data_IF_643284698152
#
_entry.id   IF_643284698152
#
_cell.length_a   1.000
_cell.length_b   1.000
_cell.length_c   1.000
_cell.angle_alpha   90.00
_cell.angle_beta   90.00
_cell.angle_gamma   90.00
#
_symmetry.space_group_name_H-M   'P 1'
#
loop_
_entity.id
_entity.type
_entity.pdbx_description
1 polymer ?
#
# COMPACT_ATOMS: atom_id res chain seq x y z
N UNK A 1 -72.84 9.23 14.32
CA UNK A 1 -73.46 10.83 14.41
C UNK A 1 -72.90 11.23 13.16
N UNK A 2 -73.48 11.31 12.46
CA UNK A 2 -74.20 12.60 11.33
C UNK A 2 -73.48 13.33 10.32
N UNK A 3 -73.54 13.20 9.66
CA UNK A 3 -74.27 14.12 8.31
C UNK A 3 -74.19 15.40 8.55
N UNK A 4 -73.58 16.36 6.83
CA UNK A 4 -74.43 16.11 5.39
C UNK A 4 -73.66 17.42 5.11
N UNK A 5 -73.05 16.74 3.70
CA UNK A 5 -73.85 17.53 2.65
C UNK A 5 -73.91 18.56 2.06
N UNK A 6 -73.59 19.19 0.76
CA UNK A 6 -74.19 19.64 -0.32
C UNK A 6 -73.69 20.50 -1.48
N UNK A 7 -73.54 19.99 -2.72
CA UNK A 7 -73.58 21.06 -4.06
C UNK A 7 -74.52 21.64 -3.95
N UNK A 8 -74.83 22.60 -5.29
CA UNK A 8 -74.42 22.21 -6.42
C UNK A 8 -74.27 23.95 -6.96
N UNK A 9 -73.99 24.26 -8.36
CA UNK A 9 -74.38 24.40 -9.47
C UNK A 9 -74.39 26.19 -9.81
N UNK A 10 -73.91 26.40 -10.91
CA UNK A 10 -74.10 26.39 -12.56
C UNK A 10 -73.32 26.90 -13.05
N UNK A 11 -72.83 26.84 -14.26
CA UNK A 11 -72.99 27.11 -15.82
C UNK A 11 -72.87 28.62 -16.19
N UNK A 12 -72.47 28.99 -17.33
CA UNK A 12 -72.55 29.84 -18.34
C UNK A 12 -71.48 29.56 -19.53
N UNK A 13 -71.57 29.02 -20.69
CA UNK A 13 -70.29 29.72 -21.67
C UNK A 13 -71.35 30.69 -22.09
N UNK A 14 -70.93 31.49 -23.20
CA UNK A 14 -71.28 32.11 -24.19
C UNK A 14 -69.61 32.01 -25.39
N UNK A 15 -70.32 31.24 -26.29
CA UNK A 15 -70.18 31.35 -28.15
C UNK A 15 -69.23 32.52 -28.79
N UNK A 16 -68.33 31.53 -29.67
CA UNK A 16 -67.18 31.59 -31.02
C UNK A 16 -68.05 32.90 -31.58
N UNK A 17 -66.97 33.92 -32.56
CA UNK A 17 -66.83 33.59 -33.65
C UNK A 17 -65.92 33.51 -34.23
N UNK A 18 -66.24 33.30 -35.53
CA UNK A 18 -65.58 32.66 -36.89
C UNK A 18 -65.02 33.69 -37.64
N UNK A 19 -63.29 33.60 -37.47
CA UNK A 19 -63.04 34.40 -38.95
C UNK A 19 -61.57 33.91 -39.61
N UNK A 20 -61.95 33.70 -41.09
CA UNK A 20 -61.23 33.53 -42.33
C UNK A 20 -59.95 32.79 -41.93
N UNK A 21 -59.92 31.71 -42.47
CA UNK A 21 -58.73 31.42 -43.60
C UNK A 21 -57.58 32.28 -44.53
N UNK A 22 -56.69 32.49 -44.06
CA UNK A 22 -55.54 32.67 -45.20
C UNK A 22 -53.87 31.90 -44.73
N UNK A 23 -53.97 31.20 -45.72
CA UNK A 23 -52.99 30.80 -46.13
C UNK A 23 -51.87 31.02 -46.33
N UNK A 24 -50.94 31.10 -45.18
CA UNK A 24 -49.66 31.47 -45.56
C UNK A 24 -48.38 30.13 -45.66
N UNK A 25 -47.77 30.19 -46.83
CA UNK A 25 -46.78 28.79 -46.66
C UNK A 25 -45.35 29.40 -46.18
N UNK A 26 -45.45 28.68 -45.08
CA UNK A 26 -43.81 28.84 -44.21
C UNK A 26 -43.20 27.91 -44.68
N UNK A 27 -41.91 28.55 -45.44
CA UNK A 27 -40.74 28.05 -46.00
C UNK A 27 -39.89 27.60 -44.61
N UNK A 28 -39.47 26.07 -44.61
CA UNK A 28 -39.01 25.32 -43.51
C UNK A 28 -37.42 25.72 -44.30
N UNK A 29 -36.85 26.50 -42.92
CA UNK A 29 -35.18 26.91 -43.64
C UNK A 29 -34.81 25.57 -42.34
N UNK A 30 -34.15 24.28 -42.98
CA UNK A 30 -33.73 23.00 -42.44
C UNK A 30 -32.45 23.67 -42.10
N UNK A 31 -32.13 24.27 -40.32
CA UNK A 31 -30.64 24.22 -40.01
C UNK A 31 -30.23 22.98 -39.56
N UNK A 32 -29.13 23.22 -40.51
CA UNK A 32 -27.86 21.79 -40.08
C UNK A 32 -28.32 22.03 -38.44
N UNK A 33 -27.76 20.90 -37.40
CA UNK A 33 -27.61 20.90 -35.96
C UNK A 33 -26.03 20.31 -36.18
N UNK A 34 -25.28 20.51 -35.84
CA UNK A 34 -23.93 20.69 -35.85
C UNK A 34 -23.68 20.22 -34.55
N UNK A 35 -23.39 18.58 -34.64
CA UNK A 35 -23.48 18.00 -33.13
C UNK A 35 -22.00 18.66 -33.00
N UNK A 36 -21.89 19.15 -31.90
CA UNK A 36 -20.57 19.52 -31.46
C UNK A 36 -20.15 18.14 -30.31
N UNK A 37 -19.33 17.50 -30.56
CA UNK A 37 -18.73 16.49 -29.44
C UNK A 37 -17.99 17.27 -28.88
N UNK A 38 -18.55 17.54 -27.36
CA UNK A 38 -17.91 18.08 -26.61
C UNK A 38 -16.83 16.95 -25.85
N UNK A 39 -15.58 17.20 -26.10
CA UNK A 39 -14.48 16.39 -25.65
C UNK A 39 -14.62 16.74 -24.13
N UNK A 40 -14.78 15.93 -23.04
CA UNK A 40 -14.68 16.06 -21.88
C UNK A 40 -13.30 15.77 -21.63
N UNK A 41 -12.74 17.09 -21.41
CA UNK A 41 -11.26 16.63 -20.72
C UNK A 41 -11.48 15.35 -19.79
N UNK A 42 -10.52 14.65 -19.77
CA UNK A 42 -10.29 13.60 -18.63
C UNK A 42 -9.21 13.80 -17.60
N UNK A 43 -10.13 14.02 -16.66
CA UNK A 43 -9.73 14.76 -15.34
C UNK A 43 -8.18 13.76 -15.39
N UNK A 44 -6.73 14.76 -15.54
CA UNK A 44 -5.46 13.67 -15.02
C UNK A 44 -6.25 12.96 -13.51
N UNK A 45 -5.25 12.35 -13.59
CA UNK A 45 -5.19 11.14 -12.57
C UNK A 45 -4.28 12.09 -11.66
N UNK A 46 -4.94 12.50 -10.41
CA UNK A 46 -4.16 12.68 -9.38
C UNK A 46 -2.79 11.84 -8.84
N UNK A 47 -2.82 10.78 -9.44
CA UNK A 47 -1.53 9.50 -9.11
C UNK A 47 -0.80 9.32 -10.53
N UNK A 48 0.27 8.99 -10.22
CA UNK A 48 0.89 8.63 -11.31
C UNK A 48 0.76 6.60 -11.68
N UNK A 49 1.21 6.72 -13.31
CA UNK A 49 0.99 5.08 -12.98
C UNK A 49 2.11 4.62 -13.06
N UNK A 50 2.42 3.43 -12.46
CA UNK A 50 3.53 2.92 -12.27
C UNK A 50 4.85 3.00 -13.66
N UNK A 51 6.13 3.02 -13.65
CA UNK A 51 7.03 3.36 -14.57
C UNK A 51 6.78 1.48 -15.06
N UNK A 52 7.17 1.47 -16.45
CA UNK A 52 6.60 -0.17 -16.61
C UNK A 52 8.01 -0.70 -16.46
N UNK A 53 7.45 -2.13 -16.10
CA UNK A 53 7.95 -3.35 -15.57
C UNK A 53 7.68 -4.83 -16.71
N UNK A 54 8.66 -5.11 -16.73
CA UNK A 54 8.45 -6.53 -18.16
C UNK A 54 8.62 -7.62 -17.10
N UNK A 55 8.59 -8.75 -17.92
CA UNK A 55 9.11 -10.55 -17.65
C UNK A 55 8.21 -10.50 -16.31
N UNK A 56 8.74 -10.79 -14.95
CA UNK A 56 8.58 -11.60 -13.85
C UNK A 56 7.55 -10.97 -12.96
N UNK A 57 6.57 -10.35 -13.14
CA UNK A 57 5.89 -8.72 -12.66
C UNK A 57 4.40 -9.28 -11.89
N UNK A 58 3.86 -10.29 -11.70
CA UNK A 58 3.37 -10.77 -10.82
C UNK A 58 3.83 -11.01 -9.02
N UNK A 59 3.38 -10.22 -8.28
CA UNK A 59 3.85 -9.77 -6.87
C UNK A 59 2.97 -9.31 -5.69
N UNK A 60 3.51 -9.77 -4.72
CA UNK A 60 2.70 -9.40 -3.19
C UNK A 60 3.64 -8.85 -2.19
N UNK A 61 3.64 -7.30 -1.68
CA UNK A 61 4.75 -7.11 -0.54
C UNK A 61 5.89 -6.93 -0.84
N UNK A 62 6.65 -6.38 -2.30
CA UNK A 62 7.72 -6.87 -2.74
C UNK A 62 8.69 -5.65 -1.89
N UNK A 63 9.74 -5.97 -1.72
CA UNK A 63 11.04 -5.47 -1.45
C UNK A 63 12.22 -5.73 -2.05
N UNK A 64 12.86 -4.53 -2.03
CA UNK A 64 13.95 -4.49 -3.60
C UNK A 64 15.40 -3.60 -2.66
N UNK A 65 16.33 -4.86 -3.09
CA UNK A 65 17.57 -3.65 -2.42
C UNK A 65 18.75 -3.50 -4.02
N UNK A 66 19.38 -2.49 -3.99
CA UNK A 66 20.42 -2.55 -5.55
C UNK A 66 21.57 -3.25 -4.65
N UNK A 67 22.36 -4.09 -5.26
CA UNK A 67 23.52 -4.74 -4.83
C UNK A 67 24.77 -3.67 -5.44
N UNK A 68 25.75 -3.71 -4.81
CA UNK A 68 27.62 -2.63 -5.21
C UNK A 68 27.63 -3.33 -6.56
N UNK A 69 26.86 -4.22 -7.09
CA UNK A 69 27.12 -4.80 -8.56
C UNK A 69 26.03 -3.98 -9.68
N UNK A 70 25.45 -3.51 -9.05
CA UNK A 70 24.27 -2.94 -9.85
C UNK A 70 23.04 -3.67 -10.10
N UNK A 71 23.23 -5.00 -9.24
CA UNK A 71 21.81 -5.66 -9.57
C UNK A 71 20.49 -5.46 -8.76
N UNK A 72 19.39 -5.52 -8.89
CA UNK A 72 18.49 -5.37 -8.42
C UNK A 72 17.80 -6.76 -7.51
N UNK A 73 17.98 -7.06 -6.35
CA UNK A 73 17.29 -8.46 -5.93
C UNK A 73 16.20 -7.61 -5.20
N UNK A 74 14.45 -8.26 -5.56
CA UNK A 74 13.43 -8.10 -5.11
C UNK A 74 13.11 -9.49 -4.43
N UNK A 75 12.68 -9.39 -3.34
CA UNK A 75 11.49 -10.74 -2.49
C UNK A 75 10.38 -10.14 -2.75
N UNK A 76 9.43 -10.95 -2.45
CA UNK A 76 7.98 -10.93 -2.12
C UNK A 76 7.13 -12.00 -1.60
N UNK A 77 6.09 -11.81 -0.99
CA UNK A 77 5.36 -12.55 0.02
C UNK A 77 5.13 -13.99 -1.15
N UNK A 78 4.60 -14.84 -0.49
CA UNK A 78 4.62 -16.26 -1.41
C UNK A 78 5.60 -17.52 -1.11
N UNK A 79 5.18 -18.46 -1.22
CA UNK A 79 6.33 -19.86 -1.05
C UNK A 79 7.38 -19.58 0.26
N UNK A 80 8.36 -20.20 -0.34
CA UNK A 80 9.28 -19.41 0.50
C UNK A 80 10.17 -18.69 0.47
N UNK A 81 9.43 -17.13 0.08
CA UNK A 81 9.73 -15.80 -0.14
C UNK A 81 10.17 -15.75 -1.72
N UNK A 82 9.10 -15.31 -2.61
CA UNK A 82 9.59 -15.33 -4.29
C UNK A 82 10.31 -14.85 -4.42
N UNK A 83 11.82 -15.27 -5.19
CA UNK A 83 12.84 -14.26 -6.00
C UNK A 83 12.85 -13.78 -7.33
N UNK A 84 13.15 -12.68 -7.67
CA UNK A 84 13.18 -11.91 -8.87
C UNK A 84 14.57 -10.48 -8.63
N UNK A 85 14.83 -10.81 -10.03
CA UNK A 85 16.12 -9.89 -10.22
C UNK A 85 16.28 -9.11 -11.56
N UNK A 86 16.79 -8.08 -11.29
CA UNK A 86 17.05 -7.16 -12.72
C UNK A 86 18.67 -6.81 -12.43
N UNK A 87 18.80 -5.97 -13.93
CA UNK A 87 20.01 -5.44 -14.35
C UNK A 87 19.88 -3.52 -14.26
N UNK A 88 18.66 -3.77 -14.56
CA UNK A 88 17.65 -1.99 -14.82
C UNK A 88 17.08 -1.82 -14.31
N UNK A 89 16.21 -2.54 -13.11
CA UNK A 89 14.44 -2.28 -12.62
C UNK A 89 13.78 -1.84 -13.64
N UNK A 90 13.82 -2.76 -14.76
CA UNK A 90 12.42 -2.64 -15.83
C UNK A 90 12.41 -4.16 -16.20
N UNK A 91 13.06 -4.95 -16.30
CA UNK A 91 12.67 -6.16 -16.78
C UNK A 91 13.63 -7.14 -15.50
N UNK A 92 12.40 -7.71 -15.00
CA UNK A 92 12.61 -8.97 -14.13
C UNK A 92 12.25 -9.93 -14.50
N UNK A 93 13.53 -10.81 -14.06
CA UNK A 93 13.15 -11.97 -14.17
C UNK A 93 13.09 -13.34 -12.91
N UNK A 94 12.04 -14.17 -12.53
CA UNK A 94 12.54 -14.97 -11.92
C UNK A 94 13.50 -15.92 -11.63
N UNK A 95 14.10 -15.78 -10.24
CA UNK A 95 14.62 -16.99 -10.05
C UNK A 95 14.62 -18.03 -8.66
N UNK A 96 13.56 -18.09 -8.33
CA UNK A 96 13.09 -19.15 -7.24
C UNK A 96 12.85 -18.41 -6.36
N UNK A 97 12.91 -19.03 -5.08
CA UNK A 97 12.34 -18.66 -3.22
C UNK A 97 14.29 -18.40 -2.92
N UNK A 98 13.81 -17.60 -1.82
CA UNK A 98 14.54 -17.26 -0.72
C UNK A 98 15.14 -18.44 0.11
N UNK A 99 13.82 -19.41 0.38
CA UNK A 99 14.15 -20.84 1.32
C UNK A 99 13.14 -22.20 0.46
N UNK A 100 14.25 -22.71 -0.56
CA UNK A 100 13.78 -23.66 -1.43
C UNK A 100 13.33 -24.81 -0.52
N UNK A 101 14.00 -24.87 0.79
CA UNK A 101 13.03 -26.20 2.21
C UNK A 101 12.96 -24.93 3.05
N UNK A 102 11.91 -24.93 3.53
CA UNK A 102 10.81 -23.88 4.57
C UNK A 102 11.71 -24.34 5.87
N UNK A 103 11.70 -23.55 6.55
CA UNK A 103 12.47 -23.78 8.23
C UNK A 103 10.68 -24.49 8.90
N UNK A 104 11.39 -25.61 9.50
CA UNK A 104 10.63 -26.29 10.01
C UNK A 104 9.58 -25.79 11.40
N UNK A 105 9.66 -24.84 11.57
CA UNK A 105 8.84 -24.07 12.92
C UNK A 105 7.34 -22.86 12.51
N UNK A 106 7.84 -22.51 10.33
CA UNK A 106 6.72 -21.98 10.49
C UNK A 106 5.56 -23.10 10.80
N UNK A 107 5.34 -24.11 10.41
CA UNK A 107 3.78 -25.18 10.75
C UNK A 107 3.80 -24.48 11.88
N UNK A 108 4.26 -24.59 12.82
CA UNK A 108 3.89 -23.82 14.34
C UNK A 108 2.52 -22.59 14.40
N UNK A 109 2.81 -21.67 13.02
CA UNK A 109 1.73 -21.16 12.82
C UNK A 109 0.40 -21.25 11.86
N UNK A 110 0.46 -22.48 11.73
CA UNK A 110 -0.44 -23.48 10.35
C UNK A 110 -0.22 -22.96 8.92
N UNK A 111 1.02 -22.67 8.63
CA UNK A 111 1.30 -22.56 7.52
C UNK A 111 2.63 -22.56 6.30
N UNK A 112 2.68 -22.70 5.40
CA UNK A 112 4.39 -22.84 4.93
C UNK A 112 4.31 -22.03 3.68
N UNK A 113 4.17 -20.69 3.92
CA UNK A 113 4.43 -19.48 3.49
C UNK A 113 5.16 -18.52 4.37
N UNK A 114 5.72 -17.51 3.76
CA UNK A 114 6.81 -16.37 4.43
C UNK A 114 5.83 -15.13 3.73
N UNK A 115 5.62 -14.20 4.22
CA UNK A 115 4.93 -12.81 3.67
C UNK A 115 5.67 -12.03 3.95
N UNK A 116 5.53 -11.05 3.07
CA UNK A 116 6.03 -9.44 3.01
C UNK A 116 7.71 -8.98 3.83
N UNK A 117 8.43 -9.79 3.01
CA UNK A 117 10.39 -9.68 3.18
C UNK A 117 10.55 -8.00 3.76
N UNK A 118 11.70 -8.12 4.17
CA UNK A 118 12.38 -6.56 4.37
C UNK A 118 13.64 -6.70 4.19
N UNK A 119 14.13 -6.41 2.89
CA UNK A 119 15.73 -6.85 2.54
C UNK A 119 16.68 -5.76 3.11
N UNK A 120 17.78 -5.74 3.87
CA UNK A 120 18.75 -4.93 3.69
C UNK A 120 20.14 -5.50 3.86
N UNK A 121 21.13 -4.59 3.57
CA UNK A 121 22.57 -4.85 3.79
C UNK A 121 23.10 -4.35 4.88
N UNK A 122 23.30 -5.41 5.93
CA UNK A 122 24.09 -4.57 7.32
C UNK A 122 25.34 -5.76 8.13
N UNK A 123 26.55 -4.63 8.32
CA UNK A 123 27.26 -5.81 8.72
C UNK A 123 27.89 -6.48 8.20
N UNK A 124 28.36 -6.12 6.45
CA UNK A 124 28.82 -6.87 5.37
C UNK A 124 27.74 -8.36 5.06
N UNK A 125 26.64 -8.19 5.28
CA UNK A 125 25.71 -9.51 5.07
C UNK A 125 24.53 -8.73 4.71
N UNK A 126 23.84 -9.12 3.61
CA UNK A 126 22.24 -9.53 3.67
C UNK A 126 21.56 -9.69 4.92
N UNK A 127 20.42 -9.12 4.92
CA UNK A 127 19.16 -9.52 6.23
C UNK A 127 18.13 -9.59 5.20
N UNK A 128 17.28 -10.27 5.83
CA UNK A 128 15.93 -10.20 5.21
C UNK A 128 14.81 -10.70 6.97
N UNK A 129 14.17 -9.77 7.38
CA UNK A 129 12.83 -10.01 8.28
C UNK A 129 11.37 -10.39 7.43
N UNK A 130 10.86 -11.76 7.70
CA UNK A 130 9.63 -11.77 7.24
C UNK A 130 8.93 -12.28 7.75
N UNK A 131 7.39 -12.47 7.90
CA UNK A 131 6.11 -12.75 8.47
C UNK A 131 5.83 -14.31 8.08
N UNK A 132 5.41 -14.87 9.18
CA UNK A 132 4.57 -16.30 9.10
C UNK A 132 3.32 -16.03 10.38
N UNK A 133 2.22 -16.52 8.75
CA UNK A 133 1.22 -16.60 9.83
C UNK A 133 0.29 -16.79 8.65
N UNK A 134 -0.87 -16.89 9.10
CA UNK A 134 -2.79 -17.34 8.41
C UNK A 134 -3.17 -16.34 8.42
N UNK A 135 -3.94 -16.45 7.06
CA UNK A 135 -4.91 -15.12 6.83
C UNK A 135 -5.93 -15.02 7.91
N UNK A 136 -6.49 -13.86 8.28
CA UNK A 136 -7.15 -13.31 9.15
C UNK A 136 -6.64 -13.70 10.89
N UNK A 137 -5.47 -14.03 11.05
CA UNK A 137 -5.47 -14.49 12.03
C UNK A 137 -3.96 -13.45 12.76
N UNK A 138 -3.90 -13.14 13.87
CA UNK A 138 -2.59 -12.79 14.69
C UNK A 138 -1.74 -13.65 15.35
N UNK A 139 -2.11 -15.16 15.26
CA UNK A 139 -1.51 -15.89 15.73
C UNK A 139 0.20 -15.91 14.50
N UNK A 140 1.06 -15.08 14.74
CA UNK A 140 1.89 -14.73 14.02
C UNK A 140 3.25 -14.26 14.48
N UNK A 141 4.70 -14.54 13.76
CA UNK A 141 5.99 -14.15 14.17
C UNK A 141 6.77 -13.83 13.13
N UNK A 142 7.41 -12.83 13.21
CA UNK A 142 8.52 -12.35 12.35
C UNK A 142 9.74 -13.45 12.70
N UNK A 143 10.31 -13.38 11.02
CA UNK A 143 11.88 -14.60 10.80
C UNK A 143 12.64 -13.17 10.55
N UNK A 144 13.92 -13.69 11.41
CA UNK A 144 14.92 -13.36 10.79
C UNK A 144 16.00 -14.42 9.49
N UNK A 145 16.16 -13.90 8.30
CA UNK A 145 17.62 -14.93 7.66
C UNK A 145 18.64 -13.93 7.21
N UNK A 146 19.49 -14.34 7.15
CA UNK A 146 21.27 -14.00 6.76
C UNK A 146 21.57 -14.61 5.42
N UNK A 147 21.83 -13.77 4.79
CA UNK A 147 23.15 -14.09 3.42
C UNK A 147 24.54 -13.62 2.77
N UNK A 148 25.22 -14.09 2.97
CA UNK A 148 26.46 -13.67 1.93
C UNK A 148 26.23 -12.68 0.90
N UNK A 149 25.18 -13.22 -0.06
CA UNK A 149 25.25 -12.95 -1.57
C UNK A 149 23.55 -12.05 -1.95
N UNK A 150 22.54 -12.86 -0.85
CA UNK A 150 21.49 -12.06 -1.14
C UNK A 150 20.46 -12.87 -2.15
N UNK A 151 21.05 -14.04 -2.44
CA UNK A 151 20.53 -15.01 -3.93
C UNK A 151 20.15 -16.12 -3.20
N UNK A 152 19.14 -16.60 -4.03
CA UNK A 152 18.13 -17.79 -3.55
C UNK A 152 19.49 -18.96 -3.10
N UNK A 153 19.17 -19.96 -2.19
CA UNK A 153 20.15 -20.93 -2.11
C UNK A 153 21.37 -20.62 -0.87
N UNK A 154 21.55 -19.42 -0.58
CA UNK A 154 22.11 -18.86 0.28
C UNK A 154 22.11 -17.95 1.59
N UNK A 155 20.41 -18.25 1.65
CA UNK A 155 19.86 -17.97 3.16
C UNK A 155 20.07 -18.76 4.05
N UNK A 156 20.25 -18.10 5.49
CA UNK A 156 20.39 -19.11 6.51
C UNK A 156 19.26 -18.60 7.71
N UNK A 157 18.46 -19.67 7.98
CA UNK A 157 17.14 -18.82 8.95
C UNK A 157 17.92 -18.87 10.49
N UNK A 158 17.86 -17.76 10.29
CA UNK A 158 18.29 -17.71 12.00
C UNK A 158 17.09 -17.62 13.29
N UNK A 159 15.66 -18.30 12.53
CA UNK A 159 14.61 -18.24 13.63
C UNK A 159 13.85 -16.97 13.72
N UNK A 160 13.08 -17.49 14.72
CA UNK A 160 12.17 -16.28 15.48
C UNK A 160 13.11 -15.03 15.93
N UNK A 161 12.00 -13.72 15.89
CA UNK A 161 12.64 -12.03 16.30
C UNK A 161 11.46 -11.77 16.87
N UNK A 162 10.50 -11.87 17.04
CA UNK A 162 9.18 -11.11 17.41
C UNK A 162 7.93 -12.19 17.19
N UNK A 163 6.96 -12.16 17.94
CA UNK A 163 5.49 -13.35 18.25
C UNK A 163 4.90 -12.44 18.36
N UNK A 164 3.07 -12.54 18.08
CA UNK A 164 2.06 -12.62 18.90
C UNK A 164 1.18 -14.16 18.80
N UNK A 165 0.62 -13.93 19.54
CA UNK A 165 -0.73 -14.75 19.95
C UNK A 165 -2.15 -14.31 19.85
N UNK A 166 -3.18 -15.25 19.95
CA UNK A 166 -4.40 -14.91 19.84
C UNK A 166 -4.86 -13.98 20.35
N UNK A 167 -4.44 -13.62 21.97
CA UNK A 167 -4.55 -13.13 22.88
C UNK A 167 -3.61 -11.85 22.56
N UNK A 168 -2.91 -12.12 21.67
CA UNK A 168 -2.18 -10.13 21.66
C UNK A 168 -3.09 -9.43 20.95
N UNK A 169 -3.01 -8.02 21.77
CA UNK A 169 -3.74 -7.05 21.16
C UNK A 169 -2.77 -6.59 19.38
N UNK A 170 -2.02 -6.94 18.92
CA UNK A 170 -1.54 -6.58 17.85
C UNK A 170 -1.00 -8.02 16.88
N UNK A 171 -0.50 -7.72 15.96
CA UNK A 171 -0.28 -8.57 14.73
C UNK A 171 1.16 -8.45 14.24
N UNK A 172 2.17 -9.84 14.66
CA UNK A 172 3.56 -9.45 14.59
C UNK A 172 3.68 -9.85 13.05
N UNK A 173 3.40 -9.22 11.76
CA UNK A 173 3.89 -9.47 10.60
C UNK A 173 4.13 -8.05 9.84
N UNK A 174 4.52 -8.25 8.86
CA UNK A 174 5.27 -6.87 7.80
C UNK A 174 6.45 -6.11 8.37
N UNK A 175 7.46 -6.99 8.77
CA UNK A 175 8.72 -6.47 9.58
C UNK A 175 9.33 -5.07 8.59
N UNK A 176 9.65 -4.62 9.22
CA UNK A 176 10.63 -3.55 8.31
C UNK A 176 11.77 -2.57 9.42
N UNK A 177 13.08 -2.81 8.95
CA UNK A 177 14.12 -3.18 9.62
C UNK A 177 14.22 -1.23 9.00
N UNK A 178 14.80 -0.27 10.25
CA UNK A 178 15.17 1.09 9.83
C UNK A 178 16.97 0.88 11.05
N UNK A 179 17.67 1.02 9.80
CA UNK A 179 18.98 1.71 10.36
C UNK A 179 19.18 2.93 11.02
N UNK A 180 19.11 3.47 12.47
CA UNK A 180 19.15 5.06 12.41
C UNK A 180 20.92 5.41 12.54
N UNK A 181 21.04 6.88 12.04
CA UNK A 181 22.52 7.38 12.00
C UNK A 181 23.02 7.32 13.11
N UNK A 182 22.60 6.84 14.49
CA UNK A 182 23.11 6.53 15.24
C UNK A 182 23.89 5.33 15.68
N UNK A 183 23.42 4.40 14.37
CA UNK A 183 23.72 3.04 14.75
C UNK A 183 22.35 2.38 15.58
N UNK A 184 21.39 2.77 15.98
CA UNK A 184 20.23 2.03 16.96
C UNK A 184 20.04 1.71 15.44
N UNK A 185 19.35 -0.08 15.67
CA UNK A 185 18.39 -0.79 14.81
C UNK A 185 16.90 -0.26 15.32
N UNK A 186 15.78 -0.61 14.41
CA UNK A 186 14.83 -0.40 15.28
C UNK A 186 14.09 -1.29 14.23
N UNK A 187 13.10 -2.25 14.53
CA UNK A 187 11.80 -2.83 13.59
C UNK A 187 10.70 -2.83 14.14
N UNK A 188 10.11 -1.94 12.57
CA UNK A 188 8.47 -1.18 13.06
C UNK A 188 8.07 -2.95 12.05
N UNK A 189 6.64 -3.07 12.61
CA UNK A 189 5.81 -3.90 12.33
C UNK A 189 4.25 -3.91 12.86
N UNK A 190 3.51 -4.71 12.21
CA UNK A 190 2.04 -4.41 12.21
C UNK A 190 1.08 -4.66 11.66
N UNK A 191 -0.40 -4.68 11.43
CA UNK A 191 -1.15 -5.37 10.40
C UNK A 191 -2.48 -5.27 11.42
N UNK A 192 -3.62 -4.16 11.33
CA UNK A 192 -4.92 -4.43 11.72
C UNK A 192 -4.59 -4.20 13.25
N UNK A 193 -5.55 -5.26 14.15
CA UNK A 193 -5.54 -4.98 15.71
C UNK A 193 -5.09 -3.62 15.92
N UNK A 194 -4.28 -3.42 16.95
CA UNK A 194 -3.59 -1.76 17.12
C UNK A 194 -3.01 -1.11 16.32
N UNK A 195 -2.76 -1.96 15.41
CA UNK A 195 -1.84 -0.91 14.59
C UNK A 195 -0.37 -1.51 14.35
N UNK A 196 0.53 -0.59 13.80
CA UNK A 196 1.81 -0.97 13.87
C UNK A 196 2.58 -0.56 15.06
N UNK A 197 3.51 -1.28 15.28
CA UNK A 197 4.49 -0.89 16.34
C UNK A 197 5.96 -1.13 16.15
N UNK A 198 6.65 -0.54 17.11
CA UNK A 198 8.22 -0.67 16.95
C UNK A 198 8.80 -0.75 18.28
N UNK A 199 9.79 -1.63 17.81
CA UNK A 199 11.04 -2.12 18.69
C UNK A 199 12.25 -2.03 18.40
N UNK A 200 13.53 -1.73 19.56
CA UNK A 200 14.57 -1.94 19.51
C UNK A 200 15.11 -3.34 19.19
N UNK A 201 16.28 -3.75 17.98
CA UNK A 201 17.02 -4.73 17.67
C UNK A 201 18.02 -4.05 18.39
N UNK A 202 19.06 -5.26 18.60
CA UNK A 202 20.38 -5.35 18.91
C UNK A 202 21.11 -6.08 17.81
N UNK A 203 21.76 -4.85 17.16
CA UNK A 203 22.93 -5.16 16.26
C UNK A 203 23.63 -6.30 15.94
N UNK A 204 24.34 -7.05 16.71
CA UNK A 204 24.71 -7.78 17.25
C UNK A 204 23.99 -8.74 16.89
N UNK A 205 22.91 -8.72 17.03
CA UNK A 205 21.96 -10.72 16.99
C UNK A 205 20.64 -10.74 15.76
N UNK A 206 20.32 -9.39 15.85
CA UNK A 206 19.05 -9.05 14.76
C UNK A 206 17.48 -9.26 15.61
N UNK A 207 17.91 -9.64 17.03
CA UNK A 207 16.54 -9.91 17.94
C UNK A 207 16.65 -8.96 18.18
N UNK A 208 15.01 -8.65 19.00
CA UNK A 208 14.50 -7.64 20.06
C UNK A 208 15.81 -8.05 20.72
N UNK A 209 16.30 -6.36 21.32
CA UNK A 209 16.93 -5.75 22.60
C UNK A 209 16.82 -6.04 24.07
N UNK A 210 17.48 -6.94 24.97
CA UNK A 210 17.05 -7.06 26.21
C UNK A 210 17.22 -5.98 27.24
N UNK A 211 17.99 -5.14 26.75
CA UNK A 211 17.84 -4.31 27.81
C UNK A 211 16.72 -2.55 27.07
N UNK A 212 15.89 -3.01 26.05
CA UNK A 212 14.97 -1.96 25.56
C UNK A 212 13.70 -3.00 24.82
N UNK A 213 12.94 -3.31 25.88
CA UNK A 213 11.63 -4.57 25.15
C UNK A 213 10.42 -3.79 25.00
N UNK A 214 10.47 -2.55 24.97
CA UNK A 214 9.13 -1.37 25.01
C UNK A 214 8.89 -1.81 23.33
N UNK A 215 7.61 -1.89 23.68
CA UNK A 215 6.90 -1.68 22.23
C UNK A 215 5.97 -1.06 22.11
N UNK A 216 6.49 0.16 20.89
CA UNK A 216 6.55 1.27 21.16
C UNK A 216 4.90 1.69 20.21
N UNK A 217 3.77 2.26 20.01
CA UNK A 217 2.81 2.31 19.16
C UNK A 217 3.37 3.51 18.00
N UNK A 218 3.41 3.62 16.76
CA UNK A 218 4.11 4.34 15.63
C UNK A 218 2.42 4.89 14.77
N UNK A 219 2.19 3.85 14.06
CA UNK A 219 0.72 4.07 13.68
C UNK A 219 -0.97 3.51 14.37
N UNK A 220 -1.98 3.91 14.10
CA UNK A 220 -3.42 3.27 14.32
C UNK A 220 -4.51 3.53 13.94
N UNK A 221 -5.85 3.57 13.67
CA UNK A 221 -6.66 3.29 13.16
C UNK A 221 -8.12 3.04 14.53
N UNK A 222 -7.95 3.62 15.73
CA UNK A 222 -8.60 3.73 16.70
C UNK A 222 -10.19 3.55 16.23
N UNK A 223 -10.53 4.52 15.40
CA UNK A 223 -12.05 4.56 14.54
C UNK A 223 -12.25 4.00 13.05
N UNK A 224 -13.26 3.05 13.07
CA UNK A 224 -13.62 3.11 11.61
C UNK A 224 -12.61 1.53 11.63
N UNK A 225 -12.41 1.22 10.53
CA UNK A 225 -12.05 -0.12 9.80
C UNK A 225 -10.16 -0.07 10.96
N UNK A 226 -9.86 -1.20 11.17
CA UNK A 226 -8.44 -0.75 11.88
C UNK A 226 -7.48 -1.37 11.06
N UNK A 227 -7.74 -1.36 9.53
CA UNK A 227 -7.43 -1.61 8.42
C UNK A 227 -5.74 -1.05 8.49
N UNK A 228 -4.77 -0.74 9.24
CA UNK A 228 -3.00 0.00 8.37
C UNK A 228 -2.58 -1.19 9.05
N UNK A 229 -1.49 -1.38 7.83
CA UNK A 229 -0.41 -2.29 7.51
C UNK A 229 0.69 -2.05 7.08
N UNK A 230 1.73 -2.91 7.13
CA UNK A 230 2.99 -2.64 6.13
C UNK A 230 3.76 -1.30 6.11
N UNK A 231 4.71 -1.31 7.40
CA UNK A 231 4.80 -0.09 7.82
C UNK A 231 6.27 -0.02 7.00
N UNK A 232 7.04 1.33 6.61
CA UNK A 232 8.64 1.36 6.09
C UNK A 232 8.89 2.42 6.69
N UNK A 233 9.91 2.68 7.22
CA UNK A 233 10.79 3.55 7.57
C UNK A 233 12.02 4.48 7.27
N UNK A 234 11.89 5.75 6.58
CA UNK A 234 12.81 6.02 5.90
C UNK A 234 13.22 7.79 7.11
N UNK A 235 14.41 8.17 6.41
CA UNK A 235 15.34 9.79 6.83
C UNK A 235 15.63 10.27 6.05
N UNK A 236 15.29 11.52 5.91
CA UNK A 236 15.17 12.32 4.83
C UNK A 236 15.13 13.73 5.31
N UNK A 237 16.30 14.75 4.78
CA UNK A 237 15.98 16.05 5.56
C UNK A 237 15.74 16.49 7.05
N UNK A 238 16.33 15.42 7.98
CA UNK A 238 16.16 15.36 9.17
C UNK A 238 15.05 14.86 9.57
N UNK A 239 14.24 14.44 8.96
CA UNK A 239 13.15 13.60 9.27
C UNK A 239 12.51 12.70 9.01
N UNK A 240 12.01 11.47 10.53
CA UNK A 240 11.95 10.26 10.01
C UNK A 240 10.35 10.25 9.52
N UNK A 241 10.41 9.69 8.21
CA UNK A 241 9.28 9.37 6.96
C UNK A 241 8.00 7.87 7.27
N UNK A 242 6.75 7.50 8.36
CA UNK A 242 6.81 6.56 8.24
C UNK A 242 5.46 6.12 7.16
N UNK A 243 5.86 5.29 6.26
CA UNK A 243 4.60 4.43 5.15
C UNK A 243 4.08 3.96 5.10
N UNK A 244 2.76 3.31 5.56
CA UNK A 244 1.99 2.51 5.70
C UNK A 244 0.64 2.02 4.91
N UNK A 245 0.34 1.08 5.02
CA UNK A 245 -0.97 0.91 3.97
C UNK A 245 -2.00 0.74 4.44
N UNK A 246 -3.09 1.71 3.73
CA UNK A 246 -4.44 1.94 4.94
C UNK A 246 -5.22 1.12 3.81
N UNK A 247 -6.41 0.64 4.99
CA UNK A 247 -8.06 -0.09 4.00
C UNK A 247 -7.39 -1.21 3.64
N UNK A 248 -8.56 -1.87 2.74
CA UNK A 248 -8.25 -3.32 2.93
C UNK A 248 -7.58 -3.64 1.33
N UNK A 249 -6.55 -4.64 1.76
CA UNK A 249 -5.97 -5.07 0.21
C UNK A 249 -6.57 -6.71 -0.09
N UNK A 250 -6.27 -7.44 -0.68
CA UNK A 250 -6.17 -9.16 -1.18
C UNK A 250 -7.77 -9.31 -1.55
N UNK A 251 -8.65 -8.43 -2.50
CA UNK A 251 -9.69 -8.03 -3.02
C UNK A 251 -9.58 -8.27 -4.40
N UNK A 252 -8.65 -7.86 -5.19
CA UNK A 252 -8.27 -8.14 -6.34
C UNK A 252 -8.94 -6.45 -6.60
N UNK A 253 -9.87 -6.44 -7.71
CA UNK A 253 -10.32 -5.43 -8.34
C UNK A 253 -11.49 -4.72 -6.97
N UNK A 254 -11.63 -5.09 -6.19
CA UNK A 254 -12.14 -4.53 -5.13
C UNK A 254 -11.56 -4.44 -3.51
N UNK A 255 -9.96 -3.85 -4.40
CA UNK A 255 -9.03 -3.70 -2.77
C UNK A 255 -9.49 -2.32 -2.68
N UNK A 256 -9.01 -1.85 -1.38
CA UNK A 256 -8.96 -0.41 -1.24
C UNK A 256 -7.97 0.23 -1.09
N UNK A 257 -7.01 -0.72 -0.79
CA UNK A 257 -5.70 -0.54 -0.36
C UNK A 257 -5.18 0.84 -0.75
N UNK A 258 -4.29 1.62 -0.13
CA UNK A 258 -3.65 2.96 -0.43
C UNK A 258 -2.39 3.30 0.46
N UNK A 259 -1.30 3.56 0.57
CA UNK A 259 0.08 4.04 0.58
C UNK A 259 -0.15 5.93 1.18
N UNK A 260 -0.25 5.63 2.58
CA UNK A 260 -0.10 6.66 3.45
C UNK A 260 1.41 7.09 4.24
N UNK A 261 1.43 8.42 4.66
CA UNK A 261 2.80 8.73 4.78
C UNK A 261 2.32 10.01 6.53
N UNK A 262 3.14 9.48 7.22
CA UNK A 262 3.37 10.56 8.34
C UNK A 262 4.84 10.77 8.34
N UNK A 263 5.11 11.96 9.03
CA UNK A 263 6.78 12.09 9.51
C UNK A 263 6.98 12.71 11.06
N UNK A 264 8.36 12.44 11.59
CA UNK A 264 8.25 12.93 12.96
C UNK A 264 9.99 13.59 12.92
N UNK A 265 10.02 13.70 14.18
CA UNK A 265 11.46 14.27 14.55
C UNK A 265 12.39 13.25 15.11
N UNK A 266 11.14 12.09 15.44
CA UNK A 266 11.97 11.30 16.57
C UNK A 266 11.71 10.19 15.83
N UNK A 267 12.00 8.63 15.49
CA UNK A 267 12.15 7.08 14.95
C UNK A 267 11.02 7.01 15.42
N UNK A 268 10.82 6.57 16.69
CA UNK A 268 9.72 6.66 17.52
C UNK A 268 8.21 7.23 17.97
N UNK A 269 8.32 8.35 16.38
CA UNK A 269 7.29 9.25 16.67
C UNK A 269 7.40 10.48 17.78
N UNK A 270 5.99 10.74 18.00
CA UNK A 270 4.74 10.90 16.98
C UNK A 270 5.12 11.40 15.88
N UNK A 271 4.07 10.21 14.81
CA UNK A 271 4.30 10.64 13.28
C UNK A 271 2.68 11.54 13.39
N UNK A 272 3.44 12.67 12.61
CA UNK A 272 1.94 13.59 11.83
C UNK A 272 1.86 13.19 10.78
N UNK A 273 0.55 13.74 10.24
CA UNK A 273 0.14 14.04 8.17
C UNK A 273 0.54 15.12 8.23
N UNK A 274 0.22 15.97 7.01
CA UNK A 274 0.38 16.87 6.92
C UNK A 274 -0.26 18.11 7.53
N UNK A 275 -1.70 18.11 7.55
CA UNK A 275 -3.05 18.32 8.79
C UNK A 275 -2.29 18.53 9.85
N UNK A 276 -1.20 17.52 10.31
CA UNK A 276 -1.25 17.66 11.98
C UNK A 276 -1.39 16.73 12.54
N UNK A 277 -2.20 15.78 12.05
CA UNK A 277 -3.59 14.35 12.69
C UNK A 277 -2.07 13.62 12.79
N UNK A 278 -1.73 13.03 14.00
CA UNK A 278 -1.01 12.08 14.71
C UNK A 278 -1.51 10.94 13.69
N UNK A 279 -0.33 9.62 13.58
CA UNK A 279 -0.57 8.43 12.27
C UNK A 279 -1.39 7.35 13.23
N UNK A 280 -1.07 7.28 15.14
CA UNK A 280 -2.04 7.02 16.22
C UNK A 280 -3.52 6.91 16.05
N UNK A 281 -3.98 8.12 15.36
CA UNK A 281 -5.21 8.11 15.80
C UNK A 281 -5.51 9.14 14.03
N UNK A 282 -5.61 7.42 13.35
CA UNK A 282 -5.92 8.05 12.06
C UNK A 282 -5.41 8.50 11.15
N UNK A 283 -4.49 9.59 11.32
CA UNK A 283 -3.30 10.52 10.83
C UNK A 283 -2.75 9.53 9.06
N UNK A 284 -2.28 10.59 8.03
CA UNK A 284 -1.81 10.08 7.34
C UNK A 284 -2.00 10.66 5.81
N UNK A 285 -1.10 11.16 5.15
CA UNK A 285 -1.08 11.91 3.54
C UNK A 285 -0.92 11.04 2.66
N UNK A 286 -1.82 10.94 1.68
CA UNK A 286 -1.93 9.96 0.92
C UNK A 286 -0.39 10.54 0.01
N UNK A 287 0.04 9.04 -0.66
CA UNK A 287 1.04 9.14 -1.59
C UNK A 287 0.63 8.59 -2.79
N UNK A 288 0.40 7.51 -2.66
CA UNK A 288 -0.42 6.68 -3.68
C UNK A 288 -2.36 5.93 -3.31
N UNK A 289 -3.16 6.28 -4.39
CA UNK A 289 -4.13 5.56 -4.10
C UNK A 289 -4.67 4.86 -5.70
N UNK A 290 -6.05 4.43 -5.53
CA UNK A 290 -6.38 3.72 -6.50
C UNK A 290 -6.68 4.80 -7.72
N UNK A 291 -5.89 4.72 -8.94
CA UNK A 291 -6.61 5.43 -10.06
C UNK A 291 -6.13 4.59 -11.27
N UNK A 292 -6.95 4.82 -12.66
CA UNK A 292 -7.07 3.81 -13.84
C UNK A 292 -7.52 2.73 -13.51
N UNK A 293 -5.98 1.43 -14.27
CA UNK A 293 -5.96 0.32 -13.95
C UNK A 293 -5.27 -0.14 -12.62
N UNK A 294 -4.77 0.99 -11.87
CA UNK A 294 -4.09 0.73 -10.54
C UNK A 294 -4.98 0.59 -8.99
N UNK A 295 -4.93 0.05 -9.21
CA UNK A 295 -6.47 -0.54 -7.51
C UNK A 295 -5.45 -1.06 -6.27
N UNK A 296 -5.98 -0.32 -5.22
CA UNK A 296 -5.15 -0.90 -4.21
C UNK A 296 -3.96 -0.84 -4.10
N UNK A 297 -3.02 0.25 -4.16
CA UNK A 297 -1.52 0.35 -4.23
C UNK A 297 -1.01 0.48 -2.91
N UNK A 298 -0.21 -0.71 -2.53
CA UNK A 298 0.28 -0.81 -1.26
C UNK A 298 1.45 -1.97 -1.02
N UNK A 299 1.76 -2.32 0.16
CA UNK A 299 2.72 -3.92 0.64
C UNK A 299 3.57 -2.69 -0.05
N UNK A 300 4.40 -1.80 0.09
CA UNK A 300 5.02 -0.70 -0.26
C UNK A 300 6.54 -1.00 0.77
N UNK A 301 7.71 -1.06 0.14
CA UNK A 301 8.89 -0.66 0.26
C UNK A 301 9.57 0.33 -0.38
N UNK A 302 10.77 0.97 0.84
CA UNK A 302 11.30 2.15 -0.77
C UNK A 302 12.61 1.82 -0.77
N UNK A 303 13.14 1.97 -1.86
CA UNK A 303 14.73 1.95 -2.15
C UNK A 303 15.31 3.36 -2.52
N UNK A 304 16.58 3.60 -2.01
CA UNK A 304 17.59 4.28 -2.40
C UNK A 304 18.02 3.84 -3.34
N UNK A 305 18.15 4.77 -4.11
CA UNK A 305 18.96 4.14 -5.63
C UNK A 305 19.75 5.90 -5.84
N UNK A 306 19.99 5.27 -6.88
CA UNK A 306 21.02 5.84 -8.04
C UNK A 306 20.56 7.38 -8.11
N UNK A 307 19.43 7.41 -8.34
CA UNK A 307 18.57 8.45 -9.70
C UNK A 307 17.94 8.95 -8.58
N UNK A 308 17.65 8.39 -6.91
CA UNK A 308 16.39 9.10 -6.23
C UNK A 308 15.84 8.14 -5.66
N UNK A 309 14.90 8.26 -4.75
CA UNK A 309 14.09 7.13 -3.72
C UNK A 309 13.43 6.43 -4.73
N UNK A 310 12.96 5.00 -4.41
CA UNK A 310 11.86 5.01 -5.27
C UNK A 310 10.84 4.33 -4.60
N UNK A 311 9.44 4.86 -4.61
CA UNK A 311 8.67 3.38 -3.93
C UNK A 311 8.73 2.37 -5.20
N UNK A 312 8.67 1.10 -4.26
CA UNK A 312 8.06 -0.13 -4.84
C UNK A 312 6.71 -0.79 -3.93
N UNK A 313 5.75 -1.27 -4.70
CA UNK A 313 4.67 -1.99 -4.23
C UNK A 313 3.72 -2.82 -5.12
N UNK A 314 3.10 -3.34 -4.68
CA UNK A 314 2.18 -3.45 -5.26
C UNK A 314 0.73 -3.15 -5.74
N UNK A 315 0.06 -3.31 -7.05
CA UNK A 315 -1.41 -3.17 -6.91
C UNK A 315 -1.76 -3.89 -7.90
N UNK A 316 -3.33 -4.09 -7.83
CA UNK A 316 -4.22 -4.95 -8.35
C UNK A 316 -4.39 -4.76 -9.63
N UNK A 317 -4.12 -5.42 -10.73
CA UNK A 317 -4.33 -4.92 -11.79
C UNK A 317 -5.54 -4.77 -12.67
N UNK A 318 -6.58 -3.59 -12.54
CA UNK A 318 -7.82 -3.76 -13.25
C UNK A 318 -7.97 -4.36 -14.66
N UNK A 319 -7.16 -3.83 -15.16
CA UNK A 319 -7.20 -4.53 -17.19
C UNK A 319 -6.85 -5.86 -17.11
N UNK A 320 -6.25 -6.67 -15.71
CA UNK A 320 -5.73 -8.24 -15.88
C UNK A 320 -6.66 -9.03 -14.62
N UNK A 321 -7.73 -8.45 -14.41
CA UNK A 321 -8.63 -9.39 -13.45
C UNK A 321 -8.61 -9.47 -11.73
N UNK A 322 -7.90 -8.11 -11.30
CA UNK A 322 -6.87 -7.76 -10.15
C UNK A 322 -6.40 -8.44 -10.09
N UNK A 323 -5.08 -9.04 -11.11
CA UNK A 323 -4.04 -10.05 -10.75
C UNK A 323 -2.56 -8.97 -10.22
N UNK A 324 -2.33 -8.99 -8.89
CA UNK A 324 -1.65 -8.02 -8.48
C UNK A 324 0.13 -7.99 -8.81
N UNK A 325 0.19 -6.67 -9.51
CA UNK A 325 1.31 -6.63 -10.29
C UNK A 325 2.44 -5.85 -9.48
N UNK A 326 3.76 -5.73 -10.02
CA UNK A 326 4.59 -4.98 -9.43
C UNK A 326 4.67 -3.41 -9.89
N UNK A 327 4.20 -2.68 -9.28
CA UNK A 327 4.79 -0.94 -9.30
C UNK A 327 5.84 -0.25 -8.87
N UNK A 328 6.40 0.82 -9.37
CA UNK A 328 7.21 1.45 -9.03
C UNK A 328 7.44 2.76 -9.39
N UNK A 329 7.57 3.52 -8.78
CA UNK A 329 7.89 5.07 -8.89
C UNK A 329 8.41 5.91 -8.30
N UNK A 330 9.39 6.66 -8.93
CA UNK A 330 10.25 7.70 -7.98
C UNK A 330 9.21 8.52 -6.99
N UNK A 331 10.17 9.13 -5.76
CA UNK A 331 10.10 9.95 -5.03
C UNK A 331 10.26 11.14 -5.13
N UNK A 332 9.83 12.44 -5.20
CA UNK A 332 9.74 13.77 -5.08
C UNK A 332 9.73 14.46 -3.89
N UNK A 333 10.90 14.94 -3.08
CA UNK A 333 11.16 15.47 -1.80
C UNK A 333 11.12 16.93 -1.65
N UNK A 334 10.93 17.45 -2.68
CA UNK A 334 11.39 19.24 -2.85
C UNK A 334 10.31 19.55 -1.56
N UNK A 335 8.93 19.36 -1.53
CA UNK A 335 7.77 19.68 -0.94
C UNK A 335 7.91 19.48 0.43
N UNK A 336 9.19 18.77 1.02
CA UNK A 336 9.30 18.42 2.23
C UNK A 336 8.44 17.41 2.52
N UNK A 337 8.12 16.58 1.60
CA UNK A 337 6.64 15.53 1.79
C UNK A 337 7.22 14.70 0.51
N UNK A 338 7.23 13.28 0.86
CA UNK A 338 7.32 12.59 -0.49
C UNK A 338 6.03 12.57 -1.74
N UNK A 339 6.31 12.89 -2.60
CA UNK A 339 5.46 12.42 -3.75
C UNK A 339 6.04 11.29 -4.98
N UNK A 340 4.71 10.48 -5.15
CA UNK A 340 5.29 9.51 -6.67
C UNK A 340 5.11 10.58 -7.15
N UNK A 341 5.77 10.19 -8.50
CA UNK A 341 5.61 10.44 -10.09
C UNK A 341 6.67 9.57 -11.07
#
# INVERSE_FOLDING_TARGET
>A
MSRTSRTPRTSRTPRTPRASRTSRRAALLAVPAAILLALTPTAASAYPNPGTVTGSTVVHDPTMIRTSAGRYLLYATGGGLAYRTSTDRTAFSAGGDAFSTKPGWWSSYGTTEAWAPDISYQGGKYLMYYAVSTFGSNKSAIGLAGSSTGLPGSWTDYGTVYTSTTSSDYNAIDPNLFVDDDGKWWLSFGSWWTGIKMIRIDPSTGKQLSSDTARRSIASRPTGTKAVEAPYVVKRNGYYYLFASYDTCCAGTSSTYKVKVGRATSVTGPYYDKSGVAMTNNGGTAVLETHGRVIGPGGQSILHDTDGDLIVYHYYDGNDNGTPKLGINLLNWSSGWPVAY
#
